data_IF_212297698044
#
_entry.id   IF_212297698044
#
_cell.length_a   1.000
_cell.length_b   1.000
_cell.length_c   1.000
_cell.angle_alpha   90.00
_cell.angle_beta   90.00
_cell.angle_gamma   90.00
#
_symmetry.space_group_name_H-M   'P 1'
#
loop_
_entity.id
_entity.type
_entity.pdbx_description
1 polymer ?
#
# COMPACT_ATOMS: atom_id res chain seq x y z
N UNK A 1 26.19 -18.03 34.77
CA UNK A 1 25.88 -16.92 34.07
C UNK A 1 25.66 -17.58 32.38
N UNK A 2 24.04 -17.54 32.12
CA UNK A 2 23.58 -17.75 30.82
C UNK A 2 22.79 -17.45 30.43
N UNK A 3 22.17 -17.18 29.42
CA UNK A 3 21.14 -16.89 28.30
C UNK A 3 20.85 -15.54 28.49
N UNK A 4 21.37 -14.62 27.45
CA UNK A 4 20.58 -13.78 26.51
C UNK A 4 20.75 -13.96 24.66
N UNK A 5 19.94 -14.48 24.48
CA UNK A 5 20.21 -14.85 22.53
C UNK A 5 18.69 -15.43 22.74
N UNK A 6 17.48 -14.17 22.66
CA UNK A 6 16.58 -14.55 22.18
C UNK A 6 15.53 -13.33 21.91
N UNK A 7 16.34 -12.22 21.09
CA UNK A 7 15.49 -11.12 19.97
C UNK A 7 15.43 -10.90 18.92
N UNK A 8 16.32 -11.51 18.36
CA UNK A 8 17.27 -11.49 17.13
C UNK A 8 15.98 -11.85 16.07
N UNK A 9 15.30 -13.68 15.94
CA UNK A 9 14.60 -14.06 15.00
C UNK A 9 13.69 -12.92 14.75
N UNK A 10 12.77 -12.56 15.66
CA UNK A 10 11.43 -11.67 15.56
C UNK A 10 11.67 -10.73 14.30
N UNK A 11 12.55 -10.04 14.60
CA UNK A 11 13.23 -8.54 13.80
C UNK A 11 12.98 -9.06 12.13
N UNK A 12 13.83 -10.38 11.79
CA UNK A 12 13.75 -11.01 10.79
C UNK A 12 12.57 -10.94 9.69
N UNK A 13 11.45 -11.61 10.47
CA UNK A 13 10.32 -12.00 9.80
C UNK A 13 9.45 -10.80 9.52
N UNK A 14 8.92 -10.03 10.51
CA UNK A 14 8.62 -8.68 10.19
C UNK A 14 9.06 -7.57 9.17
N UNK A 15 10.25 -7.62 8.17
CA UNK A 15 11.04 -7.25 7.83
C UNK A 15 10.54 -7.56 5.94
N UNK A 16 10.47 -9.04 5.95
CA UNK A 16 10.18 -9.71 4.94
C UNK A 16 8.86 -9.67 4.52
N UNK A 17 8.37 -9.38 5.29
CA UNK A 17 6.24 -9.62 4.57
C UNK A 17 6.28 -8.58 4.65
N UNK A 18 7.03 -7.63 5.04
CA UNK A 18 6.41 -6.06 4.36
C UNK A 18 7.01 -5.91 3.04
N UNK A 19 8.05 -6.21 2.73
CA UNK A 19 9.31 -6.23 1.55
C UNK A 19 8.69 -6.84 0.46
N UNK A 20 7.84 -8.34 0.62
CA UNK A 20 7.32 -9.15 0.03
C UNK A 20 5.79 -8.44 -0.35
N UNK A 21 5.12 -7.76 0.58
CA UNK A 21 4.12 -7.59 0.08
C UNK A 21 3.46 -5.55 -1.21
N UNK A 22 5.21 -5.12 -0.51
CA UNK A 22 5.69 -3.97 -1.31
C UNK A 22 5.75 -4.13 -2.61
N UNK A 23 6.66 -5.53 -3.11
CA UNK A 23 6.87 -5.93 -4.57
C UNK A 23 5.82 -6.14 -5.66
N UNK A 24 4.85 -7.16 -4.17
CA UNK A 24 3.74 -7.99 -4.97
C UNK A 24 2.13 -6.88 -5.49
N UNK A 25 2.43 -5.91 -4.81
CA UNK A 25 1.45 -4.97 -5.06
C UNK A 25 1.77 -3.87 -5.59
N UNK A 26 3.10 -3.24 -6.05
CA UNK A 26 3.74 -3.14 -7.01
C UNK A 26 3.16 -3.66 -8.49
N UNK A 27 3.89 -5.03 -8.51
CA UNK A 27 3.77 -6.11 -9.81
C UNK A 27 2.45 -5.90 -9.92
N UNK A 28 0.85 -5.60 -9.08
CA UNK A 28 0.13 -5.54 -9.41
C UNK A 28 -0.88 -5.00 -9.96
N UNK A 29 -0.24 -3.49 -9.47
CA UNK A 29 -0.70 -2.02 -9.97
C UNK A 29 0.05 -2.19 -11.90
N UNK A 30 1.17 -1.97 -11.48
CA UNK A 30 2.29 -2.40 -12.94
C UNK A 30 1.00 -2.99 -13.97
N UNK A 31 0.69 -3.90 -13.74
CA UNK A 31 0.43 -5.37 -14.63
C UNK A 31 -1.02 -4.69 -15.42
N UNK A 32 -2.09 -4.14 -13.85
CA UNK A 32 -3.18 -3.60 -14.79
C UNK A 32 -2.61 -2.28 -14.94
N UNK A 33 -2.16 -1.59 -15.04
CA UNK A 33 -2.15 -0.15 -15.70
C UNK A 33 -1.59 -0.56 -17.47
N UNK A 34 -0.54 -1.40 -17.45
CA UNK A 34 -0.22 -1.97 -19.12
C UNK A 34 -1.76 -2.61 -19.50
N UNK A 35 -2.36 -3.37 -19.22
CA UNK A 35 -3.64 -3.78 -19.00
C UNK A 35 -4.51 -2.90 -20.03
N UNK A 36 -4.48 -1.81 -19.56
CA UNK A 36 -5.36 -0.15 -19.28
C UNK A 36 -4.60 0.44 -20.65
N UNK A 37 -3.48 -0.04 -21.05
CA UNK A 37 -2.66 0.44 -21.81
C UNK A 37 -2.20 2.28 -21.57
N UNK A 38 -1.96 2.36 -20.57
CA UNK A 38 -1.24 3.59 -20.20
C UNK A 38 0.75 2.69 -20.04
N UNK A 39 1.33 3.87 -20.59
CA UNK A 39 2.73 4.27 -20.56
C UNK A 39 3.67 4.39 -19.37
N UNK A 40 3.01 5.52 -18.72
CA UNK A 40 3.78 5.97 -17.10
C UNK A 40 3.37 5.31 -16.07
N UNK A 41 4.14 5.00 -15.11
CA UNK A 41 3.80 4.39 -13.83
C UNK A 41 4.11 5.21 -12.84
N UNK A 42 4.38 5.88 -11.48
CA UNK A 42 4.88 6.10 -10.42
C UNK A 42 4.12 5.38 -9.25
N UNK A 43 4.81 4.40 -8.63
CA UNK A 43 4.58 3.45 -7.17
C UNK A 43 5.45 4.58 -6.20
N UNK A 44 4.97 5.09 -5.69
CA UNK A 44 5.40 5.98 -4.49
C UNK A 44 5.34 4.74 -3.24
N UNK A 45 4.90 3.74 -2.95
CA UNK A 45 5.21 2.96 -1.94
C UNK A 45 4.01 2.82 -0.75
N UNK A 46 4.36 2.07 0.51
CA UNK A 46 3.51 2.44 1.48
C UNK A 46 3.55 3.66 2.36
N UNK A 47 2.54 4.21 2.64
CA UNK A 47 1.96 5.45 3.05
C UNK A 47 1.26 5.79 4.50
N UNK A 48 0.26 4.41 4.80
CA UNK A 48 0.17 4.32 6.04
C UNK A 48 -0.45 2.69 6.37
N UNK A 49 -0.43 2.45 7.36
CA UNK A 49 -0.76 1.22 8.19
C UNK A 49 -2.08 1.45 9.35
N UNK A 50 -3.47 1.65 8.66
CA UNK A 50 -4.90 1.76 9.25
C UNK A 50 -5.20 0.52 9.85
N UNK A 51 -5.63 0.58 11.34
CA UNK A 51 -6.33 -0.19 12.37
C UNK A 51 -8.06 0.16 12.00
N UNK A 52 -8.48 -0.49 12.41
CA UNK A 52 -10.08 -0.32 12.02
C UNK A 52 -10.48 1.21 12.26
N UNK A 53 -11.64 1.28 11.93
CA UNK A 53 -12.16 3.37 11.96
C UNK A 53 -10.87 4.25 11.82
N UNK A 54 -9.62 3.89 11.43
CA UNK A 54 -8.76 5.08 11.23
C UNK A 54 -8.69 5.45 10.04
N UNK A 55 -8.60 6.72 9.95
CA UNK A 55 -8.06 7.14 8.74
C UNK A 55 -6.50 7.69 8.28
N UNK A 56 -6.34 8.08 6.59
CA UNK A 56 -5.31 8.11 6.39
C UNK A 56 -5.77 9.41 5.34
N UNK A 57 -4.91 10.62 5.57
CA UNK A 57 -5.39 11.60 4.71
C UNK A 57 -4.26 12.10 3.91
N UNK A 58 -4.84 12.11 2.57
CA UNK A 58 -4.12 12.31 1.20
C UNK A 58 -4.33 14.16 0.63
N UNK A 59 -3.33 14.38 0.08
CA UNK A 59 -3.80 15.66 -0.58
C UNK A 59 -4.72 16.06 -0.80
N UNK A 60 -5.47 14.90 -1.54
CA UNK A 60 -7.19 14.90 -2.09
C UNK A 60 -8.28 14.53 -1.30
N UNK A 61 -8.28 13.56 -0.77
CA UNK A 61 -9.13 13.04 0.00
C UNK A 61 -8.64 12.68 1.21
N UNK A 62 -9.34 12.42 2.11
CA UNK A 62 -9.11 11.11 3.36
C UNK A 62 -9.87 10.12 2.76
N UNK A 63 -9.03 9.22 3.35
CA UNK A 63 -9.36 7.69 3.58
C UNK A 63 -10.12 6.95 4.57
N UNK A 64 -11.13 6.55 5.03
CA UNK A 64 -10.87 5.89 6.39
C UNK A 64 -11.33 4.22 6.06
N UNK A 65 -10.78 3.66 6.95
CA UNK A 65 -10.68 2.27 6.75
C UNK A 65 -11.92 1.60 7.75
N UNK A 66 -12.96 1.20 6.93
CA UNK A 66 -14.17 1.03 6.89
C UNK A 66 -14.11 -0.57 7.31
N UNK A 67 -12.79 -1.09 6.68
CA UNK A 67 -12.62 -2.57 7.30
C UNK A 67 -12.48 -3.09 8.70
N UNK A 68 -13.26 -3.94 8.87
CA UNK A 68 -12.72 -4.65 10.38
C UNK A 68 -12.02 -5.57 10.76
N UNK A 69 -10.62 -5.06 9.96
CA UNK A 69 -9.14 -5.44 10.27
C UNK A 69 -8.10 -4.17 9.84
N UNK A 70 -7.25 -4.71 9.97
CA UNK A 70 -6.01 -3.53 9.51
C UNK A 70 -5.80 -3.61 8.29
N UNK A 71 -5.43 -2.20 7.20
CA UNK A 71 -5.09 -2.33 6.05
C UNK A 71 -3.88 -1.30 5.80
N UNK A 72 -3.60 -1.85 4.75
CA UNK A 72 -1.87 -0.84 4.44
C UNK A 72 -2.81 0.05 3.05
N UNK A 73 -2.11 1.33 3.29
CA UNK A 73 -2.32 2.09 2.26
C UNK A 73 -1.48 2.48 1.31
N UNK A 74 -1.41 1.91 0.05
CA UNK A 74 -0.71 2.45 -0.96
C UNK A 74 -0.97 3.82 -2.14
N UNK A 75 0.12 4.71 -2.29
CA UNK A 75 -0.17 5.13 -3.46
C UNK A 75 1.17 5.08 -4.42
N UNK A 76 0.02 5.47 -5.63
CA UNK A 76 0.66 5.10 -6.74
C UNK A 76 -0.15 6.67 -7.90
N UNK A 77 0.68 6.69 -8.60
CA UNK A 77 0.12 7.15 -10.40
C UNK A 77 0.38 7.49 -11.29
N UNK A 78 -0.21 7.25 -12.08
CA UNK A 78 -0.36 7.09 -14.21
C UNK A 78 0.10 8.45 -14.29
N UNK A 79 1.12 8.28 -15.53
CA UNK A 79 1.10 9.91 -16.08
C UNK A 79 0.18 10.50 -16.97
N UNK A 80 -1.03 9.71 -16.82
CA UNK A 80 -2.02 10.41 -17.50
C UNK A 80 -2.58 11.81 -16.96
N UNK A 81 -2.23 11.81 -15.26
CA UNK A 81 -2.75 12.80 -14.42
C UNK A 81 -1.87 13.21 -13.49
N UNK A 82 -0.64 13.35 -13.67
CA UNK A 82 0.23 13.57 -12.77
C UNK A 82 0.19 14.86 -12.36
N UNK A 83 0.00 15.19 -11.33
CA UNK A 83 -0.73 16.38 -10.52
C UNK A 83 -2.01 16.91 -10.11
N UNK A 84 -2.82 15.74 -10.41
CA UNK A 84 -4.35 16.43 -10.47
C UNK A 84 -5.00 14.71 -9.84
N UNK A 85 -4.00 13.58 -9.90
CA UNK A 85 -4.61 12.64 -9.30
C UNK A 85 -3.38 11.18 -8.81
N UNK A 86 -3.83 10.61 -7.66
CA UNK A 86 -3.44 9.65 -7.08
C UNK A 86 -4.17 8.29 -7.02
N UNK A 87 -3.70 7.19 -7.10
CA UNK A 87 -4.54 5.89 -6.77
C UNK A 87 -3.73 5.50 -5.65
N UNK A 88 -5.10 5.55 -4.61
CA UNK A 88 -4.53 4.67 -3.32
C UNK A 88 -4.95 3.48 -3.47
N UNK A 89 -4.07 2.20 -3.13
CA UNK A 89 -4.12 1.05 -3.45
C UNK A 89 -4.61 0.42 -1.53
N UNK A 90 -5.50 0.04 -1.26
CA UNK A 90 -6.19 -0.43 0.21
C UNK A 90 -5.54 -1.87 -0.07
N UNK A 91 -4.91 -2.50 1.39
CA UNK A 91 -3.98 -4.12 0.96
C UNK A 91 -4.56 -4.32 2.30
N UNK A 92 -4.76 -5.88 2.13
CA UNK A 92 -5.09 -6.71 3.01
C UNK A 92 -2.89 -7.40 3.70
N UNK A 93 -2.65 -6.70 4.83
CA UNK A 93 -1.23 -6.71 4.94
C UNK A 93 -1.07 -8.35 5.41
N UNK A 94 -1.80 -9.25 5.40
CA UNK A 94 -1.56 -10.63 5.97
C UNK A 94 -1.79 -11.32 4.38
N UNK A 95 -2.17 -11.30 3.65
CA UNK A 95 -1.86 -11.64 2.35
C UNK A 95 -1.33 -10.94 0.99
N UNK A 96 -1.61 -9.60 1.65
CA UNK A 96 -0.67 -8.84 0.43
C UNK A 96 -1.86 -8.52 -1.07
N UNK A 97 -2.84 -9.22 -0.64
CA UNK A 97 -4.13 -8.92 -1.74
C UNK A 97 -4.27 -7.28 -1.93
N UNK A 98 -4.56 -6.69 -2.73
CA UNK A 98 -5.28 -5.26 -2.85
C UNK A 98 -6.72 -5.80 -2.80
N UNK A 99 -7.17 -5.28 -2.20
CA UNK A 99 -8.93 -5.04 -1.55
C UNK A 99 -9.94 -4.23 -2.13
N UNK A 100 -9.12 -3.07 -1.86
CA UNK A 100 -9.58 -1.47 -3.11
C UNK A 100 -8.62 -1.28 -3.86
N UNK A 101 -9.12 -0.49 -5.24
CA UNK A 101 -8.22 0.62 -5.33
C UNK A 101 -9.02 2.35 -5.92
N UNK A 102 -8.56 3.16 -4.96
CA UNK A 102 -9.34 4.70 -5.09
C UNK A 102 -8.78 5.49 -5.90
N UNK A 103 -9.29 5.58 -7.21
CA UNK A 103 -8.44 7.01 -7.70
C UNK A 103 -9.21 8.17 -7.18
N UNK A 104 -8.24 9.43 -6.73
CA UNK A 104 -8.27 10.22 -5.97
C UNK A 104 -8.02 11.89 -6.36
N UNK A 105 -8.39 12.09 -6.67
CA UNK A 105 -8.63 13.62 -7.69
C UNK A 105 -8.55 15.01 -7.06
N UNK A 106 -7.64 15.82 -7.48
CA UNK A 106 -7.48 16.77 -7.15
C UNK A 106 -9.34 17.75 -8.02
N UNK A 107 -10.09 18.06 -6.77
CA UNK A 107 -11.53 18.65 -7.55
C UNK A 107 -11.08 20.17 -8.34
#
# INVERSE_FOLDING_TARGET
>A
MTNVKFFSALIFFITLNGYACDNKVKYDYMKRIQQEGSYYEKFYGLKAKLKPEQSWESRYKTIHNDYPYKVWVYSAASSFMSGFQIDALLVNPDNCKTLELRSLYAE
#
